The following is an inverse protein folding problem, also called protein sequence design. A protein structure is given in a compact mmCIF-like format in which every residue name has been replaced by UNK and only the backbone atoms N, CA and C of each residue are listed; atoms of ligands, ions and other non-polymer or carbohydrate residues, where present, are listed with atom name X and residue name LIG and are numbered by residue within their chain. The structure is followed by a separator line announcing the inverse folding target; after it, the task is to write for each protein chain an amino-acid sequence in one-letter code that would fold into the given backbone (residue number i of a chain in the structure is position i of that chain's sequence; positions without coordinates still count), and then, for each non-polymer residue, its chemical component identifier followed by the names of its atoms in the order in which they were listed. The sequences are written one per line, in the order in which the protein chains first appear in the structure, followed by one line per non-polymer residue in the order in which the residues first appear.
data_IF_847780093917
#
_entry.id   IF_847780093917
#
_cell.length_a   1.000
_cell.length_b   1.000
_cell.length_c   1.000
_cell.angle_alpha   90.00
_cell.angle_beta   90.00
_cell.angle_gamma   90.00
#
_symmetry.space_group_name_H-M   'P 1'
#
loop_
_entity.id
_entity.type
_entity.pdbx_description
1 polymer ?
#
# COMPACT_ATOMS: atom_id res chain seq x y z
N UNK A 1 -6.99 11.81 -3.27
CA UNK A 1 -6.34 10.96 -3.86
C UNK A 1 -6.65 10.38 -1.90
N UNK A 2 -6.99 8.86 -1.90
CA UNK A 2 -7.42 8.54 -0.57
C UNK A 2 -5.64 7.68 -0.05
N UNK A 3 -5.27 7.69 1.43
CA UNK A 3 -4.00 7.76 1.77
C UNK A 3 -4.25 6.09 2.65
N UNK A 4 -3.16 5.42 1.72
CA UNK A 4 -3.21 4.07 1.77
C UNK A 4 -2.07 3.86 3.28
N UNK A 5 -1.09 4.64 3.28
CA UNK A 5 -0.21 4.58 3.56
C UNK A 5 1.11 5.73 3.39
N UNK A 6 1.12 5.85 4.79
CA UNK A 6 2.36 7.03 5.34
C UNK A 6 3.03 6.29 5.90
N UNK A 7 4.21 5.84 5.72
CA UNK A 7 5.27 5.31 6.74
C UNK A 7 6.26 6.50 6.90
N UNK A 8 6.71 6.53 8.51
CA UNK A 8 7.38 6.98 8.94
C UNK A 8 8.97 6.57 9.01
N UNK A 9 10.22 7.28 8.89
CA UNK A 9 11.47 6.82 9.00
C UNK A 9 12.16 7.98 9.85
N UNK A 10 13.46 7.73 10.61
CA UNK A 10 13.94 8.57 11.13
C UNK A 10 15.16 8.47 10.87
N UNK A 11 16.27 9.30 10.96
CA UNK A 11 17.55 9.73 10.93
C UNK A 11 17.67 10.43 12.44
N UNK A 12 18.58 9.60 13.27
CA UNK A 12 19.00 10.13 14.37
C UNK A 12 20.60 10.29 14.29
N UNK A 13 21.10 11.55 15.45
CA UNK A 13 22.24 11.99 15.54
C UNK A 13 22.66 11.56 17.29
N UNK A 14 23.14 10.97 17.85
CA UNK A 14 23.20 11.06 19.18
C UNK A 14 23.80 12.16 19.88
N UNK A 15 23.93 12.69 21.14
CA UNK A 15 23.88 13.40 22.31
C UNK A 15 25.36 13.26 22.35
N UNK A 16 25.84 11.89 22.40
CA UNK A 16 27.75 11.46 23.05
C UNK A 16 28.36 12.13 22.01
N UNK A 17 27.98 12.10 20.67
CA UNK A 17 28.71 12.36 19.08
C UNK A 17 29.28 11.02 18.64
N UNK A 18 29.20 10.05 19.32
CA UNK A 18 29.77 8.77 19.02
C UNK A 18 28.98 7.53 18.24
N UNK A 19 27.83 8.30 17.84
CA UNK A 19 26.92 6.64 17.27
C UNK A 19 25.26 7.42 16.47
N UNK A 20 25.26 7.17 15.42
CA UNK A 20 24.08 7.61 14.62
C UNK A 20 23.13 6.47 14.79
N UNK A 21 21.75 6.84 14.77
CA UNK A 21 21.01 5.43 14.74
C UNK A 21 19.85 5.58 13.57
N UNK A 22 19.02 4.63 13.03
CA UNK A 22 18.67 5.00 11.45
C UNK A 22 17.22 4.10 11.63
N UNK A 23 15.69 4.07 10.89
CA UNK A 23 14.94 3.34 10.81
C UNK A 23 13.43 3.71 11.13
N UNK A 24 12.90 2.31 10.77
CA UNK A 24 11.29 2.60 10.62
C UNK A 24 10.59 3.34 12.15
N UNK A 25 10.21 3.80 12.01
CA UNK A 25 9.33 4.63 13.31
C UNK A 25 7.75 3.36 13.22
N UNK A 26 7.73 2.44 14.40
CA UNK A 26 7.08 1.62 14.43
C UNK A 26 6.04 1.73 15.99
N UNK A 27 6.49 2.72 16.66
CA UNK A 27 5.30 3.30 17.36
C UNK A 27 5.79 4.49 17.51
N UNK A 28 4.55 5.10 18.76
CA UNK A 28 5.28 6.40 19.42
C UNK A 28 5.68 6.50 20.97
N UNK A 29 5.69 5.21 21.47
CA UNK A 29 6.78 5.01 22.66
C UNK A 29 8.56 5.24 21.64
N UNK A 30 8.58 4.12 20.62
CA UNK A 30 9.81 4.03 20.11
C UNK A 30 10.40 5.48 19.88
N UNK A 31 9.17 6.38 18.89
CA UNK A 31 10.04 7.78 18.52
C UNK A 31 10.14 8.57 19.93
N UNK A 32 9.01 8.65 21.00
CA UNK A 32 9.51 9.27 22.27
C UNK A 32 11.13 8.59 22.66
N UNK A 33 11.51 7.49 22.93
CA UNK A 33 12.73 6.74 22.93
C UNK A 33 14.34 7.52 22.44
N UNK A 34 13.39 7.68 21.34
CA UNK A 34 14.32 8.15 19.79
C UNK A 34 14.87 9.75 20.38
N UNK A 35 13.98 10.34 20.78
CA UNK A 35 13.70 11.60 20.50
C UNK A 35 14.36 12.17 22.29
N UNK A 36 14.57 11.16 23.21
CA UNK A 36 15.17 11.48 24.60
C UNK A 36 16.73 11.08 24.64
N UNK A 37 17.55 10.17 23.08
CA UNK A 37 18.53 10.08 23.34
C UNK A 37 19.56 10.33 21.83
N UNK A 38 18.77 11.23 21.20
CA UNK A 38 19.47 11.92 20.01
C UNK A 38 19.27 13.08 20.55
N UNK A 39 20.31 13.74 20.30
CA UNK A 39 20.79 15.30 20.13
C UNK A 39 19.95 15.80 18.94
N UNK A 40 19.71 15.40 17.93
CA UNK A 40 19.41 15.88 16.70
C UNK A 40 18.20 14.94 15.89
N UNK A 41 17.12 14.93 15.17
CA UNK A 41 16.47 13.68 14.39
C UNK A 41 15.82 14.22 13.20
N UNK A 42 15.48 13.48 12.35
CA UNK A 42 14.89 13.94 10.76
C UNK A 42 14.25 13.20 10.80
N UNK A 43 12.83 13.13 10.84
CA UNK A 43 12.01 12.49 10.25
C UNK A 43 11.35 12.39 8.78
N UNK A 44 11.31 11.30 8.06
CA UNK A 44 10.70 11.50 6.76
C UNK A 44 9.29 10.63 6.79
N UNK A 45 8.66 11.04 6.22
CA UNK A 45 7.41 10.24 6.01
C UNK A 45 7.12 10.24 4.63
N UNK A 46 6.89 8.63 4.14
CA UNK A 46 6.65 8.34 2.41
C UNK A 46 5.63 8.04 2.36
N UNK A 47 5.20 8.86 1.18
CA UNK A 47 3.53 8.55 0.93
C UNK A 47 3.99 7.55 -0.74
N UNK A 48 2.27 7.01 -0.42
CA UNK A 48 2.36 6.48 -1.77
C UNK A 48 0.82 6.16 -1.57
N UNK A 49 -0.06 6.97 -2.78
CA UNK A 49 -1.67 7.52 -2.47
C UNK A 49 -1.64 6.75 -4.21
N UNK A 50 -3.41 6.23 -3.94
CA UNK A 50 -3.70 6.26 -5.44
C UNK A 50 -5.13 7.01 -5.24
N UNK A 51 -6.24 7.01 -5.88
CA UNK A 51 -7.50 7.30 -6.51
C UNK A 51 -7.77 7.39 -8.02
N UNK A 52 -8.98 7.79 -7.88
CA UNK A 52 -10.19 7.40 -9.00
C UNK A 52 -10.01 8.41 -10.35
N UNK A 53 -8.76 9.09 -10.43
CA UNK A 53 -8.10 9.90 -11.52
C UNK A 53 -7.11 8.74 -12.43
N UNK A 54 -6.95 7.93 -12.44
CA UNK A 54 -6.02 7.12 -13.52
C UNK A 54 -4.59 7.65 -13.23
N UNK A 55 -4.39 7.71 -12.00
CA UNK A 55 -2.83 8.23 -10.99
C UNK A 55 -2.49 7.81 -9.69
N UNK A 56 -1.33 7.49 -9.57
CA UNK A 56 -1.21 7.78 -8.39
C UNK A 56 0.40 8.11 -8.17
N UNK A 57 0.35 8.74 -6.76
CA UNK A 57 1.27 9.69 -6.87
C UNK A 57 2.44 8.66 -5.74
N UNK A 58 4.13 9.39 -5.56
CA UNK A 58 4.56 8.36 -4.45
C UNK A 58 5.67 9.90 -4.52
N UNK A 59 5.90 10.07 -2.68
CA UNK A 59 7.32 11.17 -2.87
C UNK A 59 7.60 10.76 -1.10
N UNK A 60 8.48 11.78 -0.69
CA UNK A 60 9.09 11.81 0.67
C UNK A 60 9.06 13.70 0.77
N UNK A 61 8.26 13.45 2.10
CA UNK A 61 8.12 14.55 3.02
C UNK A 61 9.44 14.43 4.16
N UNK A 62 9.73 15.70 4.67
CA UNK A 62 10.29 15.75 6.30
C UNK A 62 9.25 16.02 6.60
N UNK A 63 9.14 15.15 7.51
CA UNK A 63 8.04 15.02 8.98
C UNK A 63 8.12 15.67 9.80
N UNK A 64 9.40 15.80 10.56
CA UNK A 64 9.65 16.83 11.64
C UNK A 64 11.29 16.50 11.75
N UNK A 65 11.63 18.03 12.32
CA UNK A 65 12.91 17.61 12.63
C UNK A 65 12.97 18.46 14.20
N UNK A 66 13.80 17.53 15.07
CA UNK A 66 14.13 17.64 16.17
C UNK A 66 15.64 18.23 16.76
N UNK A 67 15.99 18.86 17.40
CA UNK A 67 16.93 19.34 17.68
C UNK A 67 17.75 20.16 16.64
N UNK A 68 19.39 20.03 16.43
CA UNK A 68 19.91 20.58 15.20
C UNK A 68 19.33 19.90 14.06
N UNK A 69 18.65 20.96 12.62
CA UNK A 69 18.47 20.30 11.26
C UNK A 69 19.90 19.87 11.15
N UNK A 70 19.98 18.80 10.00
CA UNK A 70 20.87 18.38 9.52
C UNK A 70 20.87 19.54 8.01
N UNK A 71 22.47 19.72 8.06
CA UNK A 71 22.98 20.29 7.16
C UNK A 71 22.15 19.83 5.27
N UNK A 72 22.31 19.11 4.91
CA UNK A 72 21.23 17.96 4.15
C UNK A 72 20.74 17.09 4.40
N UNK A 73 19.71 16.97 3.71
CA UNK A 73 19.13 15.63 3.80
C UNK A 73 18.78 15.04 2.28
N UNK A 74 19.50 14.27 1.99
CA UNK A 74 19.65 13.84 0.22
C UNK A 74 18.43 12.33 0.47
N UNK A 75 17.52 12.22 -0.69
CA UNK A 75 16.22 11.53 -0.94
C UNK A 75 16.52 10.30 -1.94
N UNK A 76 16.48 9.40 -1.86
CA UNK A 76 15.94 8.32 -3.34
C UNK A 76 14.69 7.77 -3.02
N UNK A 77 13.61 7.82 -3.40
CA UNK A 77 12.48 6.90 -3.59
C UNK A 77 12.49 6.40 -4.76
N UNK A 78 12.40 4.82 -5.40
CA UNK A 78 12.21 4.28 -6.11
C UNK A 78 10.25 3.58 -5.65
N UNK A 79 9.60 3.97 -7.11
CA UNK A 79 8.28 3.05 -7.42
C UNK A 79 8.65 2.22 -8.43
N UNK A 80 8.41 0.89 -7.77
CA UNK A 80 8.43 -0.26 -8.66
C UNK A 80 7.21 -0.87 -8.98
N UNK A 81 7.18 -1.66 -10.10
CA UNK A 81 5.80 -1.95 -10.77
C UNK A 81 6.08 -3.45 -11.63
N UNK A 82 5.01 -4.41 -11.13
CA UNK A 82 4.89 -5.50 -11.68
C UNK A 82 3.44 -5.88 -12.08
N UNK A 83 3.45 -6.72 -13.08
CA UNK A 83 2.01 -7.31 -13.45
C UNK A 83 1.62 -8.91 -12.46
N UNK A 84 2.91 -9.45 -11.94
CA UNK A 84 2.59 -10.19 -10.63
C UNK A 84 3.08 -10.11 -9.58
N UNK A 85 2.54 -10.73 -7.94
CA UNK A 85 2.51 -10.30 -7.29
C UNK A 85 4.15 -11.25 -6.57
N UNK A 86 4.52 -11.96 -7.16
CA UNK A 86 5.71 -12.78 -6.57
C UNK A 86 6.78 -12.74 -7.75
N UNK A 87 6.48 -12.42 -8.75
CA UNK A 87 8.16 -12.00 -9.62
C UNK A 87 8.61 -10.71 -9.73
N UNK A 88 9.47 -10.44 -10.84
CA UNK A 88 10.80 -9.41 -10.48
C UNK A 88 9.75 -8.10 -10.81
N UNK A 89 10.06 -7.12 -10.21
CA UNK A 89 9.82 -5.70 -10.33
C UNK A 89 10.52 -4.93 -10.91
N UNK A 90 10.17 -3.75 -12.23
CA UNK A 90 10.99 -2.73 -12.53
C UNK A 90 10.55 -1.95 -11.75
N UNK A 91 11.43 -1.24 -11.59
CA UNK A 91 11.53 0.55 -11.22
C UNK A 91 11.82 1.54 -12.06
N UNK A 92 10.82 1.94 -12.66
CA UNK A 92 10.68 3.01 -13.89
C UNK A 92 10.41 4.43 -13.13
N UNK A 93 10.39 4.64 -11.84
CA UNK A 93 9.87 5.91 -11.42
C UNK A 93 11.14 6.35 -10.38
N UNK A 94 11.42 6.86 -10.41
CA UNK A 94 12.24 7.18 -9.27
C UNK A 94 12.63 8.83 -8.91
N UNK A 95 12.61 9.15 -7.55
CA UNK A 95 12.76 10.56 -6.96
C UNK A 95 14.02 10.49 -6.58
N UNK A 96 15.20 11.74 -6.69
CA UNK A 96 16.07 11.91 -5.91
C UNK A 96 16.07 13.07 -5.96
N UNK A 97 16.34 13.53 -4.60
CA UNK A 97 15.99 15.37 -4.18
C UNK A 97 17.01 15.24 -2.94
N UNK A 98 17.80 16.16 -3.08
CA UNK A 98 18.85 17.30 -1.50
C UNK A 98 17.54 18.53 -0.84
N UNK A 99 17.54 18.16 -0.13
CA UNK A 99 17.10 19.55 0.91
C UNK A 99 18.59 20.24 1.75
N UNK A 100 18.69 21.08 0.81
CA UNK A 100 19.74 21.74 1.82
C UNK A 100 19.55 23.17 2.45
N UNK A 101 20.12 23.08 3.92
CA UNK A 101 20.20 24.40 4.78
C UNK A 101 18.65 24.56 5.40
N UNK A 102 17.99 25.63 4.67
CA UNK A 102 16.52 26.09 4.83
C UNK A 102 15.11 25.39 4.94
N UNK A 103 15.96 24.33 3.54
CA UNK A 103 14.68 23.77 2.99
C UNK A 103 14.73 22.26 4.42
N UNK A 104 15.38 22.02 5.09
CA UNK A 104 15.76 21.35 5.85
C UNK A 104 14.55 21.26 7.13
N UNK A 105 13.11 21.15 7.02
CA UNK A 105 12.09 21.80 7.67
C UNK A 105 11.11 21.16 7.38
N UNK A 106 10.27 21.14 8.30
CA UNK A 106 9.10 19.88 8.54
C UNK A 106 8.13 20.65 7.28
N UNK A 107 7.44 19.65 6.51
CA UNK A 107 6.63 19.89 5.20
C UNK A 107 7.43 20.22 3.98
N UNK A 108 8.68 20.12 4.11
CA UNK A 108 9.54 19.95 2.45
C UNK A 108 9.58 18.73 2.36
N UNK A 109 9.05 18.90 0.75
CA UNK A 109 8.73 17.55 -0.23
C UNK A 109 9.29 17.29 -1.41
N UNK A 110 8.95 16.52 -1.66
CA UNK A 110 9.36 15.68 -3.24
C UNK A 110 7.98 14.47 -3.74
N UNK A 111 7.34 14.72 -5.06
CA UNK A 111 6.63 13.90 -5.11
C UNK A 111 6.48 14.15 -6.78
N UNK A 112 6.10 12.97 -7.04
CA UNK A 112 5.68 12.49 -8.47
C UNK A 112 3.83 11.99 -8.60
N UNK A 113 3.73 12.37 -9.73
CA UNK A 113 2.31 11.74 -10.51
C UNK A 113 3.05 11.37 -11.53
N UNK A 114 1.97 9.82 -11.69
CA UNK A 114 2.09 8.88 -12.44
C UNK A 114 1.23 7.96 -13.31
N UNK A 115 0.77 8.50 -14.20
CA UNK A 115 -0.53 7.96 -14.88
C UNK A 115 -0.27 5.90 -14.76
N UNK A 116 -1.77 5.66 -14.50
CA UNK A 116 -1.74 4.44 -14.71
C UNK A 116 -3.02 4.07 -15.75
N UNK A 117 -2.55 3.31 -16.29
CA UNK A 117 -3.82 2.83 -17.14
C UNK A 117 -3.93 1.22 -17.32
N UNK A 118 -2.97 0.34 -16.41
CA UNK A 118 -3.30 -0.92 -16.40
C UNK A 118 -3.43 -1.41 -14.90
N UNK A 119 -3.91 -2.17 -14.61
CA UNK A 119 -3.90 -3.23 -13.02
C UNK A 119 -2.76 -3.22 -13.29
N UNK A 120 -2.15 -3.00 -11.85
CA UNK A 120 -0.87 -3.06 -11.80
C UNK A 120 -0.23 -3.41 -10.03
N UNK A 121 0.30 -3.99 -9.86
CA UNK A 121 1.48 -4.45 -8.76
C UNK A 121 2.58 -2.92 -8.42
N UNK A 122 2.02 -2.83 -6.83
CA UNK A 122 3.38 -1.27 -6.52
C UNK A 122 4.06 -2.17 -5.63
N UNK A 123 5.43 -1.52 -5.31
CA UNK A 123 6.21 -1.52 -4.03
C UNK A 123 7.23 -0.53 -4.64
N UNK A 124 7.77 -0.10 -3.53
CA UNK A 124 8.58 1.07 -3.01
C UNK A 124 10.01 0.51 -2.57
N UNK A 125 10.86 1.00 -2.98
CA UNK A 125 11.85 1.02 -1.87
C UNK A 125 12.80 2.27 -1.80
N UNK A 126 13.79 2.37 -0.76
CA UNK A 126 14.50 3.78 -0.76
C UNK A 126 15.71 3.88 -0.20
N UNK A 127 16.06 4.99 -0.19
CA UNK A 127 17.50 5.74 1.10
C UNK A 127 17.13 6.81 0.99
N UNK A 128 17.74 7.27 2.01
CA UNK A 128 18.12 8.33 2.72
C UNK A 128 19.57 8.95 3.68
N UNK A 129 19.91 9.69 2.79
CA UNK A 129 21.41 10.14 3.68
C UNK A 129 20.74 11.52 4.50
N UNK A 130 21.15 11.77 5.75
CA UNK A 130 21.58 12.85 6.42
C UNK A 130 22.42 13.20 6.85
N UNK A 131 23.29 14.67 6.60
CA UNK A 131 24.17 14.79 7.05
C UNK A 131 24.16 16.13 7.86
N UNK A 132 25.00 16.31 9.07
CA UNK A 132 25.21 17.50 9.79
C UNK A 132 26.59 17.93 9.38
N UNK A 133 26.97 19.53 9.58
CA UNK A 133 28.09 19.92 9.72
C UNK A 133 28.77 19.43 11.36
N UNK A 134 30.01 19.85 10.63
CA UNK A 134 30.86 20.28 11.91
C UNK A 134 30.81 18.84 13.12
N UNK A 135 30.21 17.69 13.04
CA UNK A 135 30.42 16.63 13.88
C UNK A 135 30.48 15.21 13.20
N UNK A 136 31.24 14.68 14.07
CA UNK A 136 31.44 12.92 13.65
C UNK A 136 30.11 11.76 14.40
N UNK A 137 29.59 10.94 13.80
CA UNK A 137 30.04 10.80 12.62
C UNK A 137 28.99 11.55 11.89
N UNK A 138 29.57 12.44 10.52
CA UNK A 138 29.04 13.45 9.92
C UNK A 138 27.88 12.75 8.82
N UNK A 139 27.41 11.75 8.85
CA UNK A 139 26.69 11.13 7.80
C UNK A 139 26.07 9.60 8.19
N UNK A 140 24.87 9.67 7.94
CA UNK A 140 24.04 8.25 8.33
C UNK A 140 23.52 7.72 6.89
N UNK A 141 22.59 6.68 6.71
CA UNK A 141 22.23 6.08 5.44
C UNK A 141 20.52 5.32 6.52
N UNK A 142 19.94 5.79 5.45
CA UNK A 142 18.82 4.58 5.80
C UNK A 142 18.56 4.02 4.50
N UNK A 143 17.71 2.49 4.47
CA UNK A 143 17.07 2.63 3.47
C UNK A 143 16.13 1.48 3.86
N UNK A 144 15.17 1.59 2.89
CA UNK A 144 13.83 0.38 3.09
C UNK A 144 13.29 0.39 1.97
N UNK A 145 12.29 -1.07 2.55
CA UNK A 145 11.60 -1.69 0.92
C UNK A 145 10.25 -1.74 1.81
N UNK A 146 9.24 -1.18 1.05
CA UNK A 146 8.06 -1.26 1.62
C UNK A 146 6.91 -1.80 0.88
N UNK A 147 5.89 -2.49 1.27
CA UNK A 147 4.56 -2.64 0.66
C UNK A 147 4.66 -3.71 -0.76
N UNK A 148 3.06 -4.13 -0.71
CA UNK A 148 2.65 -4.56 -2.34
C UNK A 148 1.54 -3.96 -2.46
N UNK A 149 1.03 -2.84 -3.58
CA UNK A 149 -0.08 -2.58 -3.25
C UNK A 149 -0.44 -3.21 -4.96
N UNK A 150 -2.17 -3.12 -4.79
CA UNK A 150 -2.46 -3.68 -6.65
C UNK A 150 -3.50 -2.47 -6.71
N UNK A 151 -3.07 -1.87 -7.52
CA UNK A 151 -4.17 -0.40 -8.04
C UNK A 151 -4.87 -1.19 -9.75
N UNK A 152 -6.25 -0.93 -9.54
CA UNK A 152 -6.23 -1.15 -10.94
C UNK A 152 -6.11 -0.42 -11.88
N UNK A 153 -6.79 0.23 -13.04
CA UNK A 153 -6.73 1.35 -14.60
C UNK A 153 -7.17 2.53 -13.77
N UNK A 154 -7.49 3.09 -13.13
CA UNK A 154 -8.04 3.98 -12.43
C UNK A 154 -7.20 4.53 -11.53
N UNK A 155 -6.01 3.47 -11.38
CA UNK A 155 -5.37 3.72 -9.89
C UNK A 155 -6.04 3.75 -8.48
N UNK A 156 -7.13 2.81 -8.45
CA UNK A 156 -7.59 2.82 -7.03
C UNK A 156 -6.80 1.38 -5.92
N UNK A 157 -6.94 1.88 -5.07
CA UNK A 157 -6.39 0.92 -4.41
C UNK A 157 -7.23 -0.91 -4.35
N UNK A 158 -6.52 -1.79 -4.14
CA UNK A 158 -7.55 -3.35 -3.83
C UNK A 158 -7.86 -3.40 -2.28
N UNK A 159 -8.99 -3.19 -2.43
CA UNK A 159 -9.50 -2.96 -0.85
C UNK A 159 -8.97 -4.30 0.18
N UNK A 160 -7.63 -4.61 0.25
CA UNK A 160 -7.42 -5.67 1.02
C UNK A 160 -7.69 -6.02 2.33
N UNK A 161 -8.46 -4.83 2.93
CA UNK A 161 -8.71 -4.15 4.71
C UNK A 161 -9.63 -5.08 4.86
N UNK A 162 -10.64 -5.83 4.21
CA UNK A 162 -11.86 -6.54 4.65
C UNK A 162 -11.65 -7.64 4.64
N UNK A 163 -12.40 -8.14 6.41
CA UNK A 163 -12.29 -9.46 6.86
C UNK A 163 -13.84 -9.87 7.00
N UNK A 164 -14.28 -10.95 6.61
CA UNK A 164 -15.27 -11.18 7.10
C UNK A 164 -14.85 -11.58 8.80
N UNK A 165 -15.61 -11.04 9.68
CA UNK A 165 -15.84 -11.04 10.84
C UNK A 165 -15.85 -12.20 11.60
N UNK A 166 -16.84 -13.28 11.17
CA UNK A 166 -17.15 -14.15 11.49
C UNK A 166 -16.68 -15.73 11.28
N UNK A 167 -15.89 -15.53 9.90
CA UNK A 167 -15.33 -16.64 9.20
C UNK A 167 -13.77 -16.26 10.03
N UNK A 168 -13.40 -15.20 9.65
CA UNK A 168 -12.25 -14.52 9.47
C UNK A 168 -11.36 -14.93 8.35
N UNK A 169 -12.19 -15.16 7.25
CA UNK A 169 -11.96 -15.15 5.83
C UNK A 169 -11.17 -13.69 5.27
N UNK A 170 -10.43 -13.27 4.53
CA UNK A 170 -9.60 -11.91 4.02
C UNK A 170 -10.19 -11.89 2.35
N UNK A 171 -10.29 -10.76 2.18
CA UNK A 171 -10.47 -11.03 0.19
C UNK A 171 -9.27 -10.72 0.45
N UNK A 172 -9.00 -11.99 -0.80
CA UNK A 172 -7.90 -11.92 -1.78
C UNK A 172 -7.79 -11.13 -2.44
N UNK A 173 -6.58 -10.34 -3.22
CA UNK A 173 -5.87 -9.65 -4.45
C UNK A 173 -6.32 -11.03 -5.49
N UNK A 174 -6.21 -10.73 -6.87
CA UNK A 174 -5.87 -11.90 -7.92
C UNK A 174 -4.75 -11.98 -7.78
N UNK A 175 -3.81 -12.91 -8.31
CA UNK A 175 -2.36 -13.32 -7.96
C UNK A 175 -1.51 -12.84 -9.04
N UNK A 176 -2.39 -12.36 -10.27
CA UNK A 176 -1.37 -11.93 -10.74
C UNK A 176 -2.65 -10.20 -12.05
N UNK A 177 -2.04 -9.01 -12.42
CA UNK A 177 -3.12 -8.50 -13.29
C UNK A 177 -3.34 -8.54 -14.34
N UNK A 178 -3.07 -9.58 -15.24
CA UNK A 178 -2.81 -9.85 -16.43
C UNK A 178 -4.02 -11.07 -16.47
N UNK A 179 -5.21 -10.73 -16.54
CA UNK A 179 -6.28 -11.92 -16.35
C UNK A 179 -7.23 -11.62 -17.71
N UNK A 180 -7.03 -12.29 -18.30
CA UNK A 180 -8.12 -12.11 -19.60
C UNK A 180 -9.44 -12.38 -19.42
N UNK A 181 -10.49 -11.71 -19.98
CA UNK A 181 -11.98 -11.60 -19.79
C UNK A 181 -12.76 -12.84 -20.62
N UNK A 182 -13.08 -13.53 -19.71
CA UNK A 182 -14.02 -14.82 -20.14
C UNK A 182 -15.34 -14.24 -20.66
N UNK A 183 -16.12 -14.53 -21.36
CA UNK A 183 -17.38 -14.69 -22.28
C UNK A 183 -18.38 -15.20 -21.54
N UNK A 184 -19.63 -14.24 -21.45
CA UNK A 184 -20.44 -15.08 -20.42
C UNK A 184 -21.08 -16.10 -20.50
N UNK A 185 -21.00 -16.71 -21.85
CA UNK A 185 -21.60 -18.20 -22.03
C UNK A 185 -20.57 -19.03 -21.53
N UNK A 186 -19.01 -18.68 -21.02
CA UNK A 186 -18.25 -19.56 -21.00
C UNK A 186 -18.28 -19.61 -19.24
N UNK A 187 -18.75 -18.62 -18.98
CA UNK A 187 -18.69 -18.74 -17.03
C UNK A 187 -19.63 -19.85 -16.35
N UNK A 188 -18.89 -19.87 -15.53
CA UNK A 188 -19.57 -19.97 -14.17
C UNK A 188 -21.46 -20.02 -13.74
N UNK A 189 -21.84 -20.68 -14.22
CA UNK A 189 -23.58 -20.77 -13.20
C UNK A 189 -23.50 -20.06 -12.18
N UNK A 190 -24.67 -18.90 -11.79
CA UNK A 190 -24.42 -18.39 -10.30
C UNK A 190 -25.91 -17.84 -10.28
N UNK A 191 -26.94 -19.19 -9.60
CA UNK A 191 -27.94 -18.94 -9.79
C UNK A 191 -28.48 -18.62 -7.94
N UNK A 192 -29.72 -19.13 -7.87
CA UNK A 192 -30.45 -19.31 -6.59
C UNK A 192 -29.35 -20.63 -5.93
N UNK A 193 -29.42 -21.65 -7.05
CA UNK A 193 -28.90 -23.06 -6.13
C UNK A 193 -27.45 -22.70 -5.77
N UNK A 194 -26.71 -22.02 -6.20
CA UNK A 194 -25.19 -22.07 -6.14
C UNK A 194 -25.08 -21.16 -4.99
N UNK A 195 -25.71 -20.17 -4.76
CA UNK A 195 -26.05 -19.46 -3.92
C UNK A 195 -26.46 -20.29 -2.48
N UNK A 196 -27.28 -20.44 -2.63
CA UNK A 196 -27.89 -21.61 -1.33
C UNK A 196 -26.68 -22.34 -0.87
N UNK A 197 -25.85 -23.14 -1.45
CA UNK A 197 -25.41 -24.37 -1.65
C UNK A 197 -23.68 -23.20 -0.74
N UNK A 198 -23.32 -22.35 -0.92
CA UNK A 198 -22.29 -21.68 -0.28
C UNK A 198 -22.72 -21.69 1.11
N UNK A 199 -24.35 -20.59 1.06
CA UNK A 199 -24.72 -20.71 2.38
C UNK A 199 -24.50 -21.71 3.21
N UNK A 200 -25.48 -23.00 3.27
CA UNK A 200 -25.18 -23.74 3.86
C UNK A 200 -24.34 -24.63 4.15
N UNK A 201 -23.36 -24.26 3.57
CA UNK A 201 -21.48 -24.32 3.61
C UNK A 201 -20.68 -23.97 4.73
N UNK A 202 -21.09 -22.76 4.45
CA UNK A 202 -20.88 -21.83 5.09
C UNK A 202 -21.33 -21.86 6.41
N UNK A 203 -22.47 -21.92 6.86
CA UNK A 203 -23.40 -21.81 7.85
C UNK A 203 -23.07 -23.17 8.68
N UNK A 204 -22.86 -24.19 7.81
CA UNK A 204 -22.28 -25.53 8.60
C UNK A 204 -20.76 -25.33 9.00
N UNK A 205 -20.16 -24.72 8.65
CA UNK A 205 -18.59 -24.68 9.41
C UNK A 205 -18.83 -23.49 10.05
N UNK A 206 -18.89 -22.05 9.82
CA UNK A 206 -19.05 -20.62 10.53
C UNK A 206 -20.21 -20.52 11.69
N UNK A 207 -21.31 -21.10 11.59
CA UNK A 207 -22.40 -20.90 12.19
C UNK A 207 -23.50 -20.23 11.39
N UNK A 208 -24.74 -20.09 11.87
CA UNK A 208 -25.33 -19.19 10.91
C UNK A 208 -25.57 -18.07 11.05
N UNK A 209 -25.72 -17.13 9.82
CA UNK A 209 -25.12 -16.03 9.06
C UNK A 209 -26.51 -14.41 9.13
N UNK A 210 -26.52 -14.03 9.12
CA UNK A 210 -27.65 -12.84 8.40
C UNK A 210 -27.48 -12.24 6.74
N UNK A 211 -27.88 -13.52 6.44
CA UNK A 211 -27.57 -13.15 4.75
C UNK A 211 -28.04 -11.68 4.22
N UNK A 212 -28.94 -10.96 4.76
CA UNK A 212 -29.69 -10.20 4.25
C UNK A 212 -28.71 -8.64 4.28
N UNK A 213 -27.31 -8.80 5.10
CA UNK A 213 -26.45 -7.59 5.59
C UNK A 213 -25.35 -8.16 4.53
N UNK A 214 -25.29 -9.40 3.67
CA UNK A 214 -23.72 -9.58 2.98
C UNK A 214 -24.34 -10.64 2.01
N UNK A 215 -23.46 -10.02 0.45
CA UNK A 215 -23.64 -10.72 -0.34
C UNK A 215 -22.64 -11.76 -0.85
N UNK A 216 -22.63 -12.39 -1.46
CA UNK A 216 -21.80 -13.21 -1.76
C UNK A 216 -20.70 -12.97 -2.88
N UNK A 217 -19.35 -12.95 -2.92
CA UNK A 217 -18.62 -12.15 -3.43
C UNK A 217 -17.86 -13.24 -4.26
N UNK A 218 -17.28 -13.13 -5.24
CA UNK A 218 -16.76 -14.50 -5.99
C UNK A 218 -14.98 -13.08 -6.02
N UNK A 219 -14.09 -13.79 -4.83
CA UNK A 219 -12.34 -13.28 -4.81
C UNK A 219 -11.78 -12.44 -5.96
N UNK A 220 -11.76 -13.65 -7.15
CA UNK A 220 -11.71 -13.99 -8.80
C UNK A 220 -12.82 -13.68 -9.07
N UNK A 221 -13.51 -12.54 -9.82
CA UNK A 221 -14.97 -12.89 -10.64
C UNK A 221 -15.16 -14.07 -11.41
N UNK A 222 -16.13 -13.96 -11.94
CA UNK A 222 -16.41 -14.96 -13.09
C UNK A 222 -16.02 -14.34 -14.61
N UNK A 223 -16.08 -13.04 -14.54
CA UNK A 223 -15.76 -12.18 -16.03
C UNK A 223 -14.11 -12.53 -16.21
N UNK A 224 -13.64 -12.62 -15.13
CA UNK A 224 -11.97 -13.36 -14.82
C UNK A 224 -11.83 -14.46 -14.78
N UNK A 225 -12.61 -15.57 -15.11
CA UNK A 225 -12.27 -17.29 -14.86
C UNK A 225 -12.20 -17.26 -13.67
N UNK A 226 -12.96 -16.71 -12.49
CA UNK A 226 -13.45 -17.72 -11.10
C UNK A 226 -14.74 -18.50 -11.12
N UNK A 227 -14.24 -18.89 -10.31
CA UNK A 227 -14.95 -20.40 -9.85
C UNK A 227 -16.21 -20.41 -8.55
N UNK A 228 -16.85 -20.89 -8.93
CA UNK A 228 -17.80 -21.26 -7.82
C UNK A 228 -17.29 -22.26 -6.35
N UNK A 229 -15.91 -22.44 -6.57
CA UNK A 229 -15.27 -23.05 -5.24
C UNK A 229 -15.23 -22.45 -4.11
N UNK A 230 -15.49 -23.02 -2.89
CA UNK A 230 -15.78 -22.25 -1.92
C UNK A 230 -14.98 -20.99 -1.73
N UNK A 231 -13.12 -21.91 -1.91
CA UNK A 231 -12.02 -20.94 -1.44
C UNK A 231 -11.78 -19.56 -2.63
N UNK A 232 -13.00 -19.23 -3.14
CA UNK A 232 -13.11 -18.07 -4.62
C UNK A 232 -14.22 -17.08 -3.68
N UNK A 233 -15.12 -17.41 -2.97
CA UNK A 233 -16.45 -16.96 -2.60
C UNK A 233 -16.06 -16.86 -1.09
N UNK A 234 -16.30 -15.01 -0.89
CA UNK A 234 -16.33 -14.65 0.30
C UNK A 234 -17.93 -13.98 0.34
N UNK A 235 -18.38 -13.85 1.87
CA UNK A 235 -19.54 -13.08 2.13
C UNK A 235 -18.85 -11.41 2.67
N UNK A 236 -19.64 -10.66 1.67
CA UNK A 236 -19.12 -8.85 2.00
C UNK A 236 -19.91 -8.37 2.28
N UNK A 237 -19.73 -7.79 3.76
CA UNK A 237 -21.01 -6.59 3.81
C UNK A 237 -21.57 -5.77 2.48
N UNK A 238 -22.80 -5.64 2.53
CA UNK A 238 -23.51 -5.11 1.27
C UNK A 238 -23.22 -3.38 0.65
N UNK A 239 -22.70 -2.85 2.10
CA UNK A 239 -22.23 -1.31 1.69
C UNK A 239 -20.62 -1.36 1.23
N UNK A 240 -19.91 -2.22 1.55
CA UNK A 240 -18.59 -2.41 0.96
C UNK A 240 -18.48 -3.01 -0.07
N UNK A 241 -18.85 -4.42 -0.33
CA UNK A 241 -18.91 -4.83 -1.64
C UNK A 241 -19.61 -3.78 -3.17
N UNK A 242 -20.66 -2.76 -2.78
CA UNK A 242 -21.17 -1.94 -3.72
C UNK A 242 -20.08 -0.65 -3.73
N UNK A 243 -19.87 -0.02 -2.80
CA UNK A 243 -19.06 1.19 -2.74
C UNK A 243 -17.50 1.32 -3.10
N UNK A 244 -17.16 -0.50 -2.63
CA UNK A 244 -15.55 -0.45 -2.79
C UNK A 244 -15.05 -1.38 -3.95
N UNK A 245 -14.95 -2.98 -3.89
CA UNK A 245 -14.82 -4.17 -4.22
C UNK A 245 -15.79 -3.75 -5.81
N UNK A 246 -17.06 -3.47 -5.88
CA UNK A 246 -17.70 -3.75 -7.33
C UNK A 246 -16.88 -2.38 -8.28
N UNK A 247 -16.57 -1.14 -7.78
CA UNK A 247 -16.07 -0.11 -8.30
C UNK A 247 -14.71 -0.27 -8.86
N UNK A 248 -14.01 -1.37 -7.83
CA UNK A 248 -12.65 -1.62 -8.41
C UNK A 248 -12.36 -2.57 -9.34
N UNK A 249 -13.36 -3.55 -8.94
CA UNK A 249 -13.37 -4.61 -10.30
C UNK A 249 -13.73 -3.59 -11.48
N UNK A 250 -14.90 -2.73 -11.80
CA UNK A 250 -15.61 -2.38 -12.50
C UNK A 250 -14.64 -1.69 -13.24
N UNK A 251 -13.52 -1.50 -12.90
CA UNK A 251 -12.03 -0.55 -13.71
C UNK A 251 -10.71 -1.22 -13.94
N UNK A 252 -10.66 -2.38 -13.60
CA UNK A 252 -9.66 -3.35 -13.67
C UNK A 252 -8.97 -3.81 -15.34
N UNK A 253 -10.31 -3.82 -16.11
CA UNK A 253 -9.23 -3.64 -17.05
C UNK A 253 -10.33 -3.10 -18.56
N UNK A 254 -10.03 -2.40 -19.27
CA UNK A 254 -10.85 -2.04 -20.91
C UNK A 254 -11.72 -3.45 -20.67
N UNK A 255 -12.96 -2.93 -20.67
CA UNK A 255 -13.89 -4.00 -21.68
C UNK A 255 -14.02 -4.27 -22.76
N UNK A 256 -14.22 -5.32 -23.32
CA UNK A 256 -14.15 -5.93 -24.04
C UNK A 256 -15.88 -6.57 -25.06
#
# INVERSE_FOLDING_TARGET
MDVESSYQSYIAYDKEGNKTSSGQVTSENQRKTVEKKAESVVYLSHTFLGGKVNKVLHGVEIAKVVGIPPASVEVLQTLCKSGYYNKQFTCPHVIRKTFIGPQVKKGSEVHQFINVNTTTFWKYSGSAIATWAGKKPTIRTLTWTEGLYLTNMKGMFFPSDYTDKQSGLNILAPPNAFIKWVPKEKRVKWRTKERQAYRDWYEKKYGKKTWVKFEIHHQLPREYGGGNQKKNLIPIDVNFHRKEVNPWWASYSEKK
#
